data_IF_037657931196
#
_entry.id   IF_037657931196
#
_cell.length_a   1.000
_cell.length_b   1.000
_cell.length_c   1.000
_cell.angle_alpha   90.00
_cell.angle_beta   90.00
_cell.angle_gamma   90.00
#
_symmetry.space_group_name_H-M   'P 1'
#
loop_
_entity.id
_entity.type
_entity.pdbx_description
1 polymer ?
#
# COMPACT_ATOMS: atom_id res chain seq x y z
N UNK A 1 1.54 12.75 -4.38
CA UNK A 1 0.25 13.21 -5.09
C UNK A 1 0.19 13.69 -6.48
N UNK A 2 0.86 14.20 -7.19
CA UNK A 2 1.73 14.03 -8.45
C UNK A 2 0.72 13.81 -9.24
N UNK A 3 -0.01 12.28 -9.45
CA UNK A 3 -0.08 11.44 -10.19
C UNK A 3 -1.62 11.60 -10.36
N UNK A 4 -2.10 11.74 -8.97
CA UNK A 4 -3.77 11.88 -9.06
C UNK A 4 -4.00 13.69 -9.11
N UNK A 5 -3.26 14.19 -9.21
CA UNK A 5 -3.61 15.71 -9.56
C UNK A 5 -3.57 16.15 -11.10
N UNK A 6 -2.85 15.36 -12.07
CA UNK A 6 -3.00 15.19 -13.20
C UNK A 6 -3.87 14.27 -13.44
N UNK A 7 -4.34 13.59 -13.15
CA UNK A 7 -5.67 12.44 -13.06
C UNK A 7 -6.77 13.51 -12.92
N UNK A 8 -6.80 14.65 -12.18
CA UNK A 8 -7.94 15.23 -12.08
C UNK A 8 -8.11 16.91 -12.62
N UNK A 9 -6.74 17.22 -13.39
CA UNK A 9 -6.64 18.28 -14.02
C UNK A 9 -6.17 18.45 -14.76
N UNK A 10 -5.79 17.22 -15.81
CA UNK A 10 -5.58 16.50 -17.35
C UNK A 10 -6.82 15.56 -17.63
N UNK A 11 -7.25 15.95 -18.47
CA UNK A 11 -8.26 14.94 -19.41
C UNK A 11 -7.54 13.77 -20.16
N UNK A 12 -6.56 14.15 -20.48
CA UNK A 12 -5.39 13.52 -21.35
C UNK A 12 -4.25 12.49 -20.36
N UNK A 13 -4.80 12.16 -19.14
CA UNK A 13 -3.96 11.77 -18.33
C UNK A 13 -5.00 10.05 -17.94
N UNK A 14 -4.11 9.17 -18.36
CA UNK A 14 -4.82 7.77 -17.94
C UNK A 14 -3.41 7.02 -17.39
N UNK A 15 -3.47 6.37 -16.03
CA UNK A 15 -2.97 4.78 -15.59
C UNK A 15 -3.44 4.11 -16.08
N UNK A 16 -2.69 3.44 -16.84
CA UNK A 16 -2.95 1.89 -17.41
C UNK A 16 -2.47 1.01 -16.38
N UNK A 17 -3.55 -0.14 -15.75
CA UNK A 17 -3.43 -0.97 -14.63
C UNK A 17 -2.02 -1.83 -15.19
N UNK A 18 -1.50 -1.99 -16.45
CA UNK A 18 -0.55 -2.61 -16.94
C UNK A 18 0.93 -2.19 -16.83
N UNK A 19 0.75 -1.17 -16.73
CA UNK A 19 1.74 -0.60 -17.06
C UNK A 19 3.00 -0.83 -16.23
N UNK A 20 2.72 -1.04 -15.05
CA UNK A 20 3.58 -1.32 -14.03
C UNK A 20 4.39 -2.54 -13.94
N UNK A 21 3.72 -3.51 -14.63
CA UNK A 21 4.34 -5.01 -15.21
C UNK A 21 3.31 -5.77 -14.82
N UNK A 22 3.16 -6.76 -15.52
CA UNK A 22 2.03 -7.79 -15.29
C UNK A 22 2.83 -9.22 -15.05
N UNK A 23 4.53 -9.29 -15.63
CA UNK A 23 4.79 -10.13 -15.89
C UNK A 23 5.88 -10.71 -13.96
N UNK A 24 6.24 -11.91 -14.42
CA UNK A 24 6.53 -12.41 -13.35
C UNK A 24 8.02 -12.04 -12.90
N UNK A 25 8.86 -11.74 -13.71
CA UNK A 25 10.06 -11.25 -13.61
C UNK A 25 10.15 -10.00 -12.63
N UNK A 26 8.68 -9.02 -13.50
CA UNK A 26 8.70 -7.58 -12.82
C UNK A 26 9.01 -8.04 -11.36
N UNK A 27 7.53 -8.66 -11.03
CA UNK A 27 7.61 -9.26 -9.60
C UNK A 27 8.79 -9.72 -8.87
N UNK A 28 9.49 -10.74 -9.43
CA UNK A 28 10.85 -10.81 -8.69
C UNK A 28 11.79 -9.32 -8.67
N UNK A 29 11.91 -8.39 -9.45
CA UNK A 29 12.97 -7.46 -9.41
C UNK A 29 12.28 -7.02 -8.10
N UNK A 30 11.26 -6.63 -8.30
CA UNK A 30 10.37 -5.53 -7.00
C UNK A 30 10.36 -6.41 -5.66
N UNK A 31 10.35 -7.56 -6.22
CA UNK A 31 10.89 -8.24 -4.32
C UNK A 31 11.84 -8.07 -3.72
N UNK A 32 12.64 -8.36 -5.25
CA UNK A 32 14.23 -8.31 -4.32
C UNK A 32 15.20 -7.01 -4.30
N UNK A 33 14.34 -5.86 -4.93
CA UNK A 33 14.82 -4.84 -5.05
C UNK A 33 13.79 -3.91 -3.09
N UNK A 34 12.42 -4.05 -3.17
CA UNK A 34 11.49 -3.49 -2.65
C UNK A 34 12.13 -4.36 -1.05
N UNK A 35 12.53 -6.03 -0.73
CA UNK A 35 12.83 -6.94 -0.09
C UNK A 35 14.46 -6.00 0.66
N UNK A 36 15.07 -5.79 -0.26
CA UNK A 36 16.35 -4.68 0.40
C UNK A 36 16.42 -3.48 0.70
N UNK A 37 15.19 -2.42 0.46
CA UNK A 37 14.70 -1.02 0.86
C UNK A 37 14.04 -1.54 2.20
N UNK A 38 13.14 -2.57 2.26
CA UNK A 38 12.54 -2.34 3.33
C UNK A 38 13.52 -3.01 4.48
N UNK A 39 14.61 -3.90 4.55
CA UNK A 39 15.63 -4.11 5.11
C UNK A 39 16.28 -3.15 5.81
N UNK A 40 16.47 -2.23 5.01
CA UNK A 40 17.19 -0.38 5.59
C UNK A 40 16.13 0.09 6.00
N UNK A 41 14.63 0.65 5.76
CA UNK A 41 14.68 1.13 6.07
C UNK A 41 13.41 1.05 7.74
N UNK A 42 13.58 -0.17 8.12
CA UNK A 42 13.18 -0.19 9.63
C UNK A 42 11.50 -0.94 9.76
N UNK A 43 11.05 -1.06 8.62
CA UNK A 43 9.23 -0.53 8.34
C UNK A 43 8.77 -1.67 8.05
N UNK A 44 9.42 -2.48 8.02
CA UNK A 44 8.50 -3.97 7.25
C UNK A 44 7.39 -4.07 7.95
N UNK A 45 6.67 -3.87 9.37
CA UNK A 45 5.64 -4.28 10.15
C UNK A 45 4.09 -3.83 8.74
N UNK A 46 4.60 -2.27 8.25
CA UNK A 46 3.41 -1.96 7.63
C UNK A 46 3.32 -2.01 6.37
N UNK A 47 4.14 -2.81 5.30
CA UNK A 47 4.10 -3.09 4.34
C UNK A 47 3.85 -5.05 4.65
N UNK A 48 3.68 -5.61 5.83
CA UNK A 48 3.42 -7.13 5.87
C UNK A 48 1.75 -7.04 6.23
N UNK A 49 1.40 -5.82 6.77
CA UNK A 49 0.18 -5.57 7.30
C UNK A 49 -0.91 -5.21 6.10
N UNK A 50 -0.13 -4.24 5.46
CA UNK A 50 -1.27 -4.41 3.67
C UNK A 50 -1.18 -5.56 3.23
N UNK A 51 0.00 -5.96 2.42
CA UNK A 51 -0.07 -7.36 1.83
C UNK A 51 -1.02 -8.33 2.57
N UNK A 52 -0.55 -8.54 3.91
CA UNK A 52 -1.64 -9.49 4.13
C UNK A 52 -3.20 -9.41 4.17
N UNK A 53 -3.56 -8.03 4.95
CA UNK A 53 -4.48 -8.00 4.94
C UNK A 53 -5.66 -7.84 3.40
N UNK A 54 -4.82 -7.72 2.38
CA UNK A 54 -5.39 -7.67 0.92
C UNK A 54 -5.16 -9.18 0.63
N UNK A 55 -3.98 -9.98 0.75
CA UNK A 55 -4.27 -11.11 0.59
C UNK A 55 -5.19 -11.94 1.40
N UNK A 56 -5.68 -11.85 2.38
CA UNK A 56 -6.71 -12.29 3.41
C UNK A 56 -8.10 -11.80 2.47
N UNK A 57 -8.15 -10.68 2.21
CA UNK A 57 -9.39 -10.13 1.60
C UNK A 57 -9.74 -10.89 0.41
N UNK A 58 -8.42 -10.71 -0.83
CA UNK A 58 -8.14 -11.46 -2.07
C UNK A 58 -9.15 -12.78 -1.93
N UNK A 59 -7.69 -13.70 -0.91
CA UNK A 59 -8.26 -15.05 -0.47
C UNK A 59 -9.12 -15.85 0.14
N UNK A 60 -10.03 -15.10 0.58
CA UNK A 60 -11.52 -15.15 0.94
C UNK A 60 -12.73 -14.86 0.10
N UNK A 61 -12.47 -14.05 -1.23
CA UNK A 61 -13.30 -13.39 -2.04
C UNK A 61 -12.52 -14.94 -3.22
N UNK A 62 -11.46 -15.35 -3.17
CA UNK A 62 -11.00 -16.55 -4.58
C UNK A 62 -11.82 -17.78 -4.09
N UNK A 63 -11.87 -17.59 -3.14
CA UNK A 63 -12.71 -19.19 -1.79
C UNK A 63 -14.09 -19.19 -2.40
N UNK A 64 -14.82 -18.32 -2.03
CA UNK A 64 -16.01 -17.76 -2.46
C UNK A 64 -16.55 -17.77 -3.74
N UNK A 65 -15.53 -17.39 -4.70
CA UNK A 65 -16.25 -17.43 -5.96
C UNK A 65 -15.83 -18.70 -6.69
N UNK A 66 -15.05 -19.33 -5.83
CA UNK A 66 -14.32 -21.15 -6.45
C UNK A 66 -13.39 -21.16 -7.87
N UNK A 67 -13.08 -20.08 -7.59
CA UNK A 67 -11.44 -19.68 -9.05
C UNK A 67 -10.21 -20.21 -8.32
N UNK A 68 -9.62 -20.44 -9.21
CA UNK A 68 -8.41 -21.05 -9.24
C UNK A 68 -6.95 -20.18 -8.33
N UNK A 69 -6.44 -21.32 -8.23
CA UNK A 69 -4.68 -20.79 -7.31
C UNK A 69 -4.36 -19.71 -8.00
N UNK A 70 -3.90 -20.17 -9.29
CA UNK A 70 -3.69 -18.82 -10.15
C UNK A 70 -4.17 -17.74 -10.32
N UNK A 71 -5.15 -17.47 -10.38
CA UNK A 71 -5.36 -15.95 -10.28
C UNK A 71 -5.39 -15.53 -8.95
N UNK A 72 -5.53 -16.30 -7.91
CA UNK A 72 -5.41 -15.46 -6.56
C UNK A 72 -3.64 -15.01 -6.90
N UNK A 73 -2.72 -16.18 -7.28
CA UNK A 73 -1.53 -15.79 -6.68
C UNK A 73 -0.87 -14.57 -8.12
N UNK A 74 -1.67 -14.65 -8.91
CA UNK A 74 -1.24 -13.53 -10.17
C UNK A 74 -1.65 -12.25 -9.71
N UNK A 75 -3.16 -12.06 -9.29
CA UNK A 75 -3.18 -10.74 -8.52
C UNK A 75 -2.42 -10.39 -7.50
N UNK A 76 -1.81 -10.86 -6.70
CA UNK A 76 -0.69 -10.68 -5.18
C UNK A 76 0.12 -10.54 -6.10
N UNK A 77 1.32 -10.96 -7.07
CA UNK A 77 2.26 -10.68 -7.84
C UNK A 77 2.20 -9.62 -9.28
N UNK A 78 0.94 -8.99 -9.41
CA UNK A 78 0.86 -8.20 -9.55
C UNK A 78 1.94 -6.73 -9.61
N UNK A 79 2.60 -6.14 -10.20
CA UNK A 79 3.58 -5.50 -9.98
C UNK A 79 3.46 -3.77 -9.86
N UNK A 80 1.93 -3.04 -10.20
CA UNK A 80 1.52 -2.17 -9.39
C UNK A 80 1.17 -2.13 -7.73
N UNK A 81 0.46 -3.60 -7.31
CA UNK A 81 0.36 -3.66 -5.94
C UNK A 81 1.66 -4.50 -5.53
N UNK A 82 2.72 -4.34 -5.94
CA UNK A 82 4.19 -4.81 -5.19
C UNK A 82 4.92 -2.92 -5.23
N UNK A 83 4.46 -2.87 -6.08
CA UNK A 83 5.55 -1.13 -6.27
C UNK A 83 4.69 -0.31 -5.36
N UNK A 84 3.42 -0.03 -5.17
CA UNK A 84 2.96 0.46 -4.34
C UNK A 84 3.17 -0.05 -2.89
N UNK A 85 3.08 -1.56 -2.58
CA UNK A 85 3.09 -1.89 -1.00
C UNK A 85 5.02 -1.74 -0.75
N UNK A 86 5.47 -1.54 -1.75
CA UNK A 86 7.02 -1.79 -1.21
C UNK A 86 7.95 0.09 -1.44
N UNK A 87 7.33 0.47 -2.11
CA UNK A 87 8.07 1.55 -2.70
C UNK A 87 7.35 3.06 -2.16
N UNK A 88 5.89 2.81 -2.48
CA UNK A 88 4.76 4.03 -2.24
C UNK A 88 4.11 4.33 -0.46
N UNK A 89 4.19 2.67 -0.08
CA UNK A 89 3.03 2.46 1.29
C UNK A 89 4.48 2.87 2.43
N UNK A 90 5.66 2.71 2.21
CA UNK A 90 6.61 2.73 2.79
C UNK A 90 7.19 4.24 3.15
N UNK A 91 6.78 5.13 2.21
CA UNK A 91 7.12 6.30 2.37
C UNK A 91 7.16 7.24 3.81
N UNK A 92 8.30 7.70 4.32
CA UNK A 92 8.01 8.15 6.08
C UNK A 92 7.20 9.45 6.14
N UNK A 93 7.27 10.34 5.03
CA UNK A 93 6.30 11.00 5.16
C UNK A 93 4.51 11.32 5.14
N UNK A 94 4.48 9.81 4.73
CA UNK A 94 2.51 9.65 4.43
C UNK A 94 2.22 8.51 5.78
N UNK A 95 3.38 8.02 6.34
CA UNK A 95 2.86 7.03 7.96
C UNK A 95 2.58 7.58 9.32
N UNK A 96 1.33 7.16 9.95
CA UNK A 96 1.98 7.31 11.14
C UNK A 96 2.65 7.32 12.53
N UNK A 97 2.99 7.43 13.02
CA UNK A 97 4.47 7.55 13.62
C UNK A 97 4.09 6.22 14.93
N UNK A 98 2.96 5.82 15.26
CA UNK A 98 2.73 5.32 16.32
C UNK A 98 2.92 3.26 15.35
N UNK A 99 3.15 2.38 15.89
CA UNK A 99 3.47 1.18 15.13
C UNK A 99 1.44 0.45 14.99
N UNK A 100 1.00 1.00 16.19
CA UNK A 100 -0.67 0.32 16.21
C UNK A 100 -1.09 1.20 14.97
N UNK A 101 -1.22 2.69 14.90
CA UNK A 101 -1.54 3.45 13.91
C UNK A 101 -1.51 2.82 12.94
N UNK A 102 0.23 2.94 12.57
CA UNK A 102 0.46 1.93 10.92
C UNK A 102 -0.37 0.97 10.60
N UNK A 103 -0.66 0.01 11.46
CA UNK A 103 -1.30 -1.12 11.49
C UNK A 103 -2.30 -1.30 10.90
N UNK A 104 -2.88 -0.16 11.56
CA UNK A 104 -4.88 0.03 11.44
C UNK A 104 -4.81 0.76 10.06
N UNK A 105 -3.66 1.98 10.20
CA UNK A 105 -3.77 2.65 8.40
C UNK A 105 -3.34 1.77 7.14
N UNK A 106 -2.53 1.13 7.31
CA UNK A 106 -2.06 -0.19 6.04
C UNK A 106 -3.44 -0.90 6.19
N UNK A 107 -4.25 -1.84 7.06
CA UNK A 107 -5.53 -2.68 7.03
C UNK A 107 -6.69 -1.52 6.28
N UNK A 108 -7.04 -0.11 6.94
CA UNK A 108 -7.74 0.75 5.71
C UNK A 108 -7.08 0.74 4.66
N UNK A 109 -6.02 0.84 4.25
CA UNK A 109 -5.91 1.53 2.42
C UNK A 109 -6.12 -0.05 1.89
N UNK A 110 -5.78 -1.28 2.63
CA UNK A 110 -6.16 -2.71 1.96
C UNK A 110 -7.38 -3.06 1.88
N UNK A 111 -8.61 -2.32 2.74
CA UNK A 111 -9.97 -2.68 2.53
C UNK A 111 -10.67 -1.60 1.54
N UNK A 112 -10.09 -0.63 1.66
CA UNK A 112 -10.51 0.45 0.82
C UNK A 112 -10.13 0.17 -0.72
N UNK A 113 -8.95 -0.62 -1.01
CA UNK A 113 -8.23 -0.87 -2.45
C UNK A 113 -9.40 -2.18 -2.68
N UNK A 114 -9.32 -2.98 -1.66
CA UNK A 114 -10.25 -4.28 -2.28
C UNK A 114 -11.82 -3.82 -2.82
N UNK A 115 -12.60 -2.79 -2.12
CA UNK A 115 -13.69 -2.46 -2.03
C UNK A 115 -13.88 -1.68 -3.54
N UNK A 116 -12.44 -0.68 -3.72
CA UNK A 116 -12.33 0.11 -5.03
C UNK A 116 -12.39 -0.93 -6.66
N UNK A 117 -11.42 -1.88 -5.76
CA UNK A 117 -10.96 -2.67 -6.61
C UNK A 117 -12.40 -3.80 -7.26
N UNK A 118 -12.90 -4.40 -6.44
CA UNK A 118 -13.62 -5.17 -6.48
C UNK A 118 -14.98 -4.54 -6.82
N UNK A 119 -15.50 -4.29 -6.32
CA UNK A 119 -16.76 -3.15 -6.33
C UNK A 119 -16.90 -2.20 -7.74
N UNK A 120 -16.07 -1.61 -8.34
CA UNK A 120 -16.16 0.02 -9.11
C UNK A 120 -15.27 -0.56 -10.01
N UNK A 121 -14.58 -1.45 -9.81
CA UNK A 121 -13.61 -2.34 -11.35
C UNK A 121 -12.20 -1.27 -11.74
N UNK A 122 -12.41 -0.72 -10.73
CA UNK A 122 -11.20 0.49 -10.91
C UNK A 122 -9.88 -0.59 -10.79
N UNK A 123 -8.49 -0.12 -11.73
CA UNK A 123 -7.44 -1.15 -11.95
C UNK A 123 -6.48 -0.18 -10.91
N UNK A 124 -7.14 1.30 -10.74
CA UNK A 124 -5.67 2.12 -10.44
C UNK A 124 -6.45 2.86 -8.58
N UNK A 125 -7.60 1.44 -7.94
CA UNK A 125 -7.83 1.96 -6.28
C UNK A 125 -7.11 2.07 -5.65
N UNK A 126 -5.47 1.39 -5.85
CA UNK A 126 -4.29 1.59 -4.64
C UNK A 126 -4.31 3.02 -4.27
N UNK A 127 -4.13 3.53 -5.82
CA UNK A 127 -3.94 4.97 -5.79
C UNK A 127 -4.46 5.88 -4.76
N UNK A 128 -5.87 5.50 -5.43
CA UNK A 128 -6.76 6.23 -5.04
C UNK A 128 -7.29 6.45 -3.56
N UNK A 129 -6.69 5.09 -2.84
CA UNK A 129 -7.36 4.65 -1.34
C UNK A 129 -5.94 5.05 -0.39
N UNK A 130 -5.09 4.80 -1.08
CA UNK A 130 -3.93 6.18 -0.43
C UNK A 130 -4.05 7.57 -0.45
N UNK A 131 -5.05 7.83 -1.37
CA UNK A 131 -4.80 9.36 -1.48
C UNK A 131 -5.91 9.68 -0.52
N UNK A 132 -7.33 8.90 -0.73
CA UNK A 132 -8.34 9.32 0.32
C UNK A 132 -8.02 8.83 1.78
N UNK A 133 -7.50 7.82 1.95
CA UNK A 133 -6.66 7.65 3.17
C UNK A 133 -5.72 8.74 3.89
N UNK A 134 -4.44 9.23 2.81
CA UNK A 134 -4.24 10.46 3.17
C UNK A 134 -4.09 11.16 4.52
N UNK A 135 -5.76 11.93 4.53
CA UNK A 135 -5.48 13.00 5.79
C UNK A 135 -6.38 12.14 7.10
N UNK A 136 -6.87 10.76 6.59
CA UNK A 136 -6.73 9.93 7.71
C UNK A 136 -5.44 10.03 8.79
N UNK A 137 -4.17 9.65 8.31
CA UNK A 137 -2.72 9.84 8.77
C UNK A 137 -2.57 10.84 10.35
N UNK A 138 -3.34 12.14 9.32
CA UNK A 138 -2.54 12.94 10.65
C UNK A 138 -3.74 13.02 11.58
N UNK A 139 -4.80 12.24 11.48
CA UNK A 139 -6.10 12.11 12.25
C UNK A 139 -5.73 11.24 13.60
N UNK A 140 -5.26 10.09 12.81
CA UNK A 140 -4.59 9.02 13.60
C UNK A 140 -3.33 9.28 14.49
N UNK A 141 -2.30 10.34 13.83
CA UNK A 141 -1.37 10.98 14.53
C UNK A 141 -2.10 12.07 15.85
N UNK A 142 -3.26 12.20 15.73
CA UNK A 142 -3.57 13.16 16.61
C UNK A 142 -4.45 12.42 17.98
N UNK A 143 -4.93 11.09 17.32
CA UNK A 143 -5.52 10.37 18.42
C UNK A 143 -4.38 9.46 19.15
N UNK A 144 -3.70 8.94 18.67
CA UNK A 144 -2.40 8.29 19.12
C UNK A 144 -0.96 8.76 19.03
N UNK A 145 -0.83 10.08 19.97
CA UNK A 145 0.49 10.73 20.29
C UNK A 145 1.05 9.97 20.46
N UNK A 146 2.00 8.56 20.28
CA UNK A 146 3.05 8.17 20.63
C UNK A 146 4.31 9.07 20.71
N UNK A 147 4.96 9.32 21.85
CA UNK A 147 5.87 10.01 22.75
C UNK A 147 6.73 10.47 21.21
N UNK A 148 6.95 11.68 20.62
CA UNK A 148 8.38 11.75 20.11
C UNK A 148 9.30 11.50 20.85
N UNK A 149 10.50 10.87 19.95
CA UNK A 149 11.57 10.74 20.35
C UNK A 149 12.53 11.97 20.27
N UNK A 150 12.63 12.42 21.89
CA UNK A 150 13.13 13.84 22.44
C UNK A 150 15.03 13.12 22.39
N UNK A 151 15.45 13.56 21.31
CA UNK A 151 17.37 13.90 21.55
C UNK A 151 17.18 14.20 22.83
N UNK A 152 17.18 13.55 23.90
CA UNK A 152 17.94 14.38 25.10
C UNK A 152 19.43 14.62 25.27
N UNK A 153 20.00 15.67 24.84
CA UNK A 153 21.22 15.51 24.53
C UNK A 153 21.92 14.60 25.36
N UNK A 154 22.68 13.60 25.46
CA UNK A 154 23.69 13.61 26.56
C UNK A 154 24.73 14.31 26.35
N UNK A 155 24.91 15.62 26.89
CA UNK A 155 25.99 16.02 27.25
C UNK A 155 26.03 16.05 29.02
N UNK A 156 26.89 15.40 29.37
CA UNK A 156 27.71 15.46 30.46
C UNK A 156 28.68 14.68 30.46
#
# INVERSE_FOLDING_TARGET
>A
FGIIAVLILSNDAWVSPGQWGDDGWYALLFAGTGSMVLKRVGRWDTTAAFLGAYAVLEGIRNLWLGWSWDVFCHRLMSGSLLLFALFMLTDPRSIPNAPISRLLWAVCIALLTFILRNQFFMPTAIFWALFALSPLTVILDFIWSSTRFSWHDSES
#
